data_IF_118742899805
#
_entry.id   IF_118742899805
#
_cell.length_a   1.000
_cell.length_b   1.000
_cell.length_c   1.000
_cell.angle_alpha   90.00
_cell.angle_beta   90.00
_cell.angle_gamma   90.00
#
_symmetry.space_group_name_H-M   'P 1'
#
loop_
_entity.id
_entity.type
_entity.pdbx_description
1 polymer ?
#
# COMPACT_ATOMS: atom_id res chain seq x y z
N UNK A 1 10.35 -20.17 -19.32
CA UNK A 1 9.13 -18.98 -19.17
C UNK A 1 9.12 -18.14 -18.60
N UNK A 2 9.36 -17.08 -18.34
CA UNK A 2 9.28 -15.89 -17.70
C UNK A 2 7.93 -16.14 -16.77
N UNK A 3 8.40 -16.38 -15.13
CA UNK A 3 7.24 -16.41 -14.50
C UNK A 3 6.88 -14.57 -14.44
N UNK A 4 5.67 -14.55 -14.63
CA UNK A 4 4.74 -13.03 -14.38
C UNK A 4 5.55 -12.93 -12.88
N UNK A 5 6.80 -11.90 -12.80
CA UNK A 5 7.06 -11.84 -11.68
C UNK A 5 6.45 -10.67 -11.23
N UNK A 6 5.35 -10.71 -9.72
CA UNK A 6 5.11 -10.39 -8.87
C UNK A 6 6.26 -10.23 -8.20
N UNK A 7 6.63 -8.50 -7.71
CA UNK A 7 7.43 -8.09 -7.40
C UNK A 7 7.32 -8.49 -5.87
N UNK A 8 8.55 -8.82 -5.49
CA UNK A 8 8.67 -9.17 -3.87
C UNK A 8 8.50 -8.26 -3.06
N UNK A 9 9.04 -6.81 -3.77
CA UNK A 9 8.57 -5.93 -2.42
C UNK A 9 6.76 -5.11 -2.74
N UNK A 10 6.38 -5.74 -3.80
CA UNK A 10 4.85 -5.51 -4.47
C UNK A 10 3.96 -6.25 -2.96
N UNK A 11 4.40 -7.88 -3.28
CA UNK A 11 4.18 -8.81 -2.14
C UNK A 11 4.24 -8.25 -0.62
N UNK A 12 4.58 -8.00 -0.59
CA UNK A 12 5.99 -7.16 1.17
C UNK A 12 4.68 -5.93 1.52
N UNK A 13 4.51 -5.23 0.30
CA UNK A 13 3.55 -3.91 0.86
C UNK A 13 2.26 -4.48 0.82
N UNK A 14 1.77 -5.02 -0.12
CA UNK A 14 0.23 -5.55 0.42
C UNK A 14 0.46 -6.56 1.83
N UNK A 15 1.17 -6.88 2.29
CA UNK A 15 0.97 -8.26 3.92
C UNK A 15 1.22 -6.79 4.54
N UNK A 16 2.15 -5.53 4.50
CA UNK A 16 1.98 -4.42 5.45
C UNK A 16 0.43 -3.55 5.55
N UNK A 17 0.02 -3.57 3.67
CA UNK A 17 -0.83 -2.81 4.34
C UNK A 17 -2.34 -3.79 4.82
N UNK A 18 -2.31 -5.31 4.25
CA UNK A 18 -3.50 -5.89 4.74
C UNK A 18 -3.32 -5.87 6.66
N UNK A 19 -2.05 -5.67 7.01
CA UNK A 19 -1.91 -5.96 8.66
C UNK A 19 -2.14 -4.81 9.13
N UNK A 20 -1.79 -3.52 8.69
CA UNK A 20 -2.30 -2.10 9.27
C UNK A 20 -3.83 -2.29 9.42
N UNK A 21 -4.37 -2.69 8.23
CA UNK A 21 -5.95 -2.45 8.10
C UNK A 21 -6.73 -3.51 8.91
N UNK A 22 -5.91 -4.41 9.28
CA UNK A 22 -6.35 -5.87 10.14
C UNK A 22 -6.51 -4.95 11.68
N UNK A 23 -4.98 -4.90 11.92
CA UNK A 23 -5.09 -4.39 13.09
C UNK A 23 -4.84 -3.33 13.62
N UNK A 24 -4.49 -1.93 13.08
CA UNK A 24 -4.44 -0.74 13.94
C UNK A 24 -5.76 0.09 13.39
N UNK A 25 -6.17 -0.13 12.12
CA UNK A 25 -7.61 0.12 11.45
C UNK A 25 -8.96 -0.83 11.64
N UNK A 26 -8.55 -2.13 12.46
CA UNK A 26 -9.97 -2.66 13.26
C UNK A 26 -10.47 -3.33 11.69
N UNK A 27 -10.27 -3.36 10.97
CA UNK A 27 -11.14 -3.59 9.62
C UNK A 27 -11.69 -5.40 9.68
N UNK A 28 -13.11 -5.47 9.96
CA UNK A 28 -13.74 -6.38 10.09
C UNK A 28 -13.58 -7.65 9.17
N UNK A 29 -13.25 -7.47 8.05
CA UNK A 29 -13.14 -7.89 6.14
C UNK A 29 -11.55 -7.80 5.91
N UNK A 30 -11.21 -9.17 5.24
CA UNK A 30 -10.15 -8.99 4.67
C UNK A 30 -10.40 -8.15 3.31
N UNK A 31 -9.08 -7.56 3.20
CA UNK A 31 -8.97 -6.64 1.91
C UNK A 31 -8.20 -7.07 1.33
N UNK A 32 -8.92 -7.05 -0.51
CA UNK A 32 -8.43 -7.97 -1.73
C UNK A 32 -7.50 -6.64 -2.26
N UNK A 33 -5.82 -7.28 -2.79
CA UNK A 33 -5.56 -6.07 -4.03
C UNK A 33 -6.28 -5.38 -4.66
N UNK A 34 -7.40 -5.96 -5.49
CA UNK A 34 -8.32 -5.12 -6.60
C UNK A 34 -9.24 -4.05 -6.21
N UNK A 35 -9.28 -4.08 -4.36
CA UNK A 35 -10.14 -3.33 -3.83
C UNK A 35 -9.62 -1.77 -3.97
N UNK A 36 -10.86 -1.10 -4.08
CA UNK A 36 -10.60 0.15 -3.99
C UNK A 36 -10.72 1.38 -2.74
N UNK A 37 -9.71 1.92 -3.11
CA UNK A 37 -9.35 2.89 -1.74
C UNK A 37 -10.53 3.59 -1.38
N UNK A 38 -11.40 3.97 -2.39
CA UNK A 38 -12.75 4.80 -1.91
C UNK A 38 -13.66 3.87 -1.28
N UNK A 39 -13.84 2.45 -1.32
CA UNK A 39 -14.68 1.42 -0.77
C UNK A 39 -13.95 1.52 0.18
N UNK A 40 -12.92 1.35 0.56
CA UNK A 40 -12.46 1.65 2.09
C UNK A 40 -12.93 2.54 2.72
N UNK A 41 -13.15 3.86 2.35
CA UNK A 41 -13.46 5.18 2.50
C UNK A 41 -13.05 5.51 4.17
N UNK A 42 -11.25 5.08 3.97
CA UNK A 42 -10.10 5.39 4.78
C UNK A 42 -10.20 7.02 5.13
N UNK A 43 -10.69 7.71 6.29
CA UNK A 43 -10.43 8.56 6.73
C UNK A 43 -9.24 9.63 6.52
N UNK A 44 -9.00 10.70 7.14
CA UNK A 44 -7.45 11.07 6.77
C UNK A 44 -6.30 11.08 7.61
N UNK A 45 -7.02 10.16 8.35
CA UNK A 45 -6.23 9.76 10.31
C UNK A 45 -6.11 8.26 9.73
N UNK A 46 -6.88 7.32 9.19
CA UNK A 46 -6.49 6.42 9.17
C UNK A 46 -5.31 6.16 7.99
N UNK A 47 -5.80 7.29 6.58
CA UNK A 47 -4.73 7.53 5.55
C UNK A 47 -3.35 7.96 5.59
N UNK A 48 -3.53 8.51 6.83
CA UNK A 48 -1.80 8.62 7.40
C UNK A 48 -1.48 7.77 8.10
N UNK A 49 -1.58 6.81 8.82
CA UNK A 49 -1.13 5.59 9.79
C UNK A 49 -0.80 4.97 8.43
N UNK A 50 -1.71 4.66 7.38
CA UNK A 50 -1.06 3.43 6.58
C UNK A 50 -0.14 3.89 6.00
N UNK A 51 0.18 5.24 5.25
CA UNK A 51 1.06 5.74 4.88
C UNK A 51 2.43 5.99 5.45
N UNK A 52 2.36 6.35 7.19
CA UNK A 52 3.29 6.39 7.88
C UNK A 52 4.10 4.87 8.25
N UNK A 53 3.26 4.16 7.93
CA UNK A 53 3.57 2.06 8.22
C UNK A 53 4.37 2.03 6.86
N UNK A 54 3.98 2.49 5.98
CA UNK A 54 4.83 2.18 4.46
C UNK A 54 5.78 2.92 4.44
N UNK A 55 5.92 4.61 4.61
CA UNK A 55 7.03 5.18 4.74
C UNK A 55 8.06 4.62 5.69
N UNK A 56 7.95 4.15 6.95
CA UNK A 56 8.83 3.51 7.97
C UNK A 56 9.46 2.38 6.89
N UNK A 57 8.61 1.39 6.63
CA UNK A 57 8.73 -0.08 6.54
C UNK A 57 9.80 0.13 5.18
N UNK A 58 9.45 0.67 4.37
CA UNK A 58 10.52 0.73 3.01
C UNK A 58 11.28 1.79 2.78
N UNK A 59 11.34 2.78 3.92
CA UNK A 59 12.19 3.46 4.09
C UNK A 59 12.29 4.55 3.04
N UNK A 60 11.13 5.00 2.41
CA UNK A 60 10.62 5.88 1.32
C UNK A 60 9.62 7.24 2.01
N UNK A 61 9.40 8.02 0.54
CA UNK A 61 8.79 8.93 1.04
C UNK A 61 7.58 9.07 -0.32
N UNK A 62 6.08 8.70 0.24
CA UNK A 62 5.44 9.21 -1.06
C UNK A 62 4.85 10.42 -0.80
N UNK A 63 5.25 10.82 -1.99
CA UNK A 63 4.34 12.09 -2.20
C UNK A 63 2.73 12.11 -2.36
N UNK A 64 1.94 13.24 -1.97
CA UNK A 64 0.65 13.26 -2.24
C UNK A 64 0.59 13.47 -3.97
N UNK A 65 1.74 13.88 -4.52
CA UNK A 65 1.01 14.51 -6.05
C UNK A 65 1.23 12.26 -6.54
N UNK A 66 1.00 11.53 -6.35
CA UNK A 66 1.40 10.47 -6.56
C UNK A 66 0.20 9.41 -6.03
N UNK A 67 -0.70 10.09 -5.36
CA UNK A 67 -1.77 9.30 -4.42
C UNK A 67 -2.77 9.52 -5.50
N UNK A 68 -2.96 10.95 -6.59
CA UNK A 68 -3.75 10.73 -8.17
C UNK A 68 -3.44 9.59 -8.91
N UNK A 69 -2.47 8.43 -8.73
CA UNK A 69 -2.27 8.03 -9.85
C UNK A 69 -3.10 6.41 -8.61
N UNK A 70 -3.44 6.36 -7.58
CA UNK A 70 -3.58 4.87 -6.73
C UNK A 70 -4.56 4.89 -6.65
N UNK A 71 -5.37 4.20 -7.10
CA UNK A 71 -7.08 3.93 -7.33
C UNK A 71 -7.60 2.65 -6.27
N UNK A 72 -6.56 1.58 -6.27
CA UNK A 72 -6.76 0.03 -5.18
C UNK A 72 -5.67 0.06 -4.52
N UNK A 73 -5.78 -0.81 -3.32
CA UNK A 73 -4.62 -1.16 -2.95
C UNK A 73 -3.31 -1.52 -3.64
N UNK A 74 -3.68 -2.41 -4.99
CA UNK A 74 -2.59 -3.07 -5.53
C UNK A 74 -1.42 -1.87 -6.16
N UNK A 75 -2.42 -0.91 -6.63
CA UNK A 75 -1.79 0.16 -7.05
C UNK A 75 -0.82 0.98 -5.95
N UNK A 76 -1.41 1.24 -4.59
CA UNK A 76 -0.43 1.71 -3.65
C UNK A 76 0.85 1.24 -3.44
N UNK A 77 0.31 -0.53 -3.41
CA UNK A 77 1.71 -1.18 -3.25
C UNK A 77 2.60 -0.68 -4.11
N UNK A 78 1.92 -1.23 -6.09
CA UNK A 78 3.11 -1.38 -6.26
C UNK A 78 3.84 0.37 -6.31
N UNK A 79 3.08 1.46 -5.91
CA UNK A 79 3.75 2.87 -5.78
C UNK A 79 4.81 3.01 -5.23
N UNK A 80 4.53 2.18 -3.84
CA UNK A 80 5.95 1.56 -2.71
C UNK A 80 6.60 1.14 -3.08
N UNK A 81 6.36 0.55 -3.83
CA UNK A 81 7.74 -0.60 -4.16
C UNK A 81 8.59 0.03 -5.75
N UNK A 82 7.67 0.44 -6.19
CA UNK A 82 8.63 1.64 -7.20
C UNK A 82 9.56 2.54 -6.58
N UNK A 83 9.31 3.14 -5.28
CA UNK A 83 10.01 3.90 -4.65
C UNK A 83 11.23 3.12 -3.72
N UNK A 84 10.14 1.80 -3.62
CA UNK A 84 11.60 1.49 -2.56
C UNK A 84 12.59 1.50 -3.74
N UNK A 85 12.75 0.83 -4.76
CA UNK A 85 14.02 0.59 -5.67
C UNK A 85 14.55 1.82 -6.55
N UNK A 86 14.02 2.89 -6.41
CA UNK A 86 14.58 4.21 -6.74
C UNK A 86 15.51 4.56 -5.50
N UNK A 87 15.36 4.12 -4.28
CA UNK A 87 15.94 4.67 -3.13
C UNK A 87 17.11 3.52 -2.46
N UNK A 88 17.18 2.63 -3.66
CA UNK A 88 18.32 1.89 -2.98
C UNK A 88 19.27 1.49 -3.76
#
# INVERSE_FOLDING_TARGET
MSELGVDEREIEAIGIIQRVLAGELEREHPVEPAQSLRELALDSMEVTVLVVELENHFRVRLDPADAAEVATLADLARLVAARAREAS
#
